data_IF_065433232078
#
_entry.id   IF_065433232078
#
_cell.length_a   1.000
_cell.length_b   1.000
_cell.length_c   1.000
_cell.angle_alpha   90.00
_cell.angle_beta   90.00
_cell.angle_gamma   90.00
#
_symmetry.space_group_name_H-M   'P 1'
#
loop_
_entity.id
_entity.type
_entity.pdbx_description
1 polymer ?
#
# COMPACT_ATOMS: atom_id res chain seq x y z
N UNK A 1 7.23 14.87 11.18
CA UNK A 1 8.65 13.69 10.56
C UNK A 1 8.95 14.30 9.31
N UNK A 2 10.10 14.48 9.32
CA UNK A 2 11.10 15.42 7.91
C UNK A 2 11.25 14.20 6.94
N UNK A 3 10.79 13.64 6.08
CA UNK A 3 10.98 12.23 5.11
C UNK A 3 12.57 12.90 4.56
N UNK A 4 13.58 12.34 5.05
CA UNK A 4 15.02 12.22 4.53
C UNK A 4 14.62 11.76 2.60
N UNK A 5 14.29 12.15 1.62
CA UNK A 5 14.22 12.31 0.51
C UNK A 5 15.63 11.75 -0.05
N UNK A 6 16.54 11.80 0.34
CA UNK A 6 17.87 10.80 -0.12
C UNK A 6 17.89 9.74 -0.48
N UNK A 7 17.21 8.85 0.79
CA UNK A 7 16.95 7.44 1.29
C UNK A 7 16.31 6.41 -0.13
N UNK A 8 15.34 7.59 -1.09
CA UNK A 8 14.46 7.17 -2.22
C UNK A 8 15.56 7.16 -3.40
N UNK A 9 16.53 7.65 -3.65
CA UNK A 9 17.21 8.30 -4.59
C UNK A 9 18.05 6.82 -4.92
N UNK A 10 17.86 6.11 -4.54
CA UNK A 10 19.15 4.96 -4.23
C UNK A 10 18.37 3.49 -4.11
N UNK A 11 16.89 2.86 -4.90
CA UNK A 11 16.46 2.25 -4.75
C UNK A 11 16.33 0.83 -5.62
N UNK A 12 17.44 1.11 -6.57
CA UNK A 12 17.84 0.30 -7.60
C UNK A 12 19.31 -0.22 -7.14
N UNK A 13 19.21 -0.60 -5.38
CA UNK A 13 20.72 -1.32 -5.18
C UNK A 13 20.47 -1.78 -3.40
N UNK A 14 18.89 -1.83 -3.58
CA UNK A 14 18.68 -2.31 -2.01
C UNK A 14 19.10 -3.74 -1.87
N UNK A 15 20.03 -3.92 -1.61
CA UNK A 15 20.40 -5.69 -0.99
C UNK A 15 19.24 -5.84 -0.28
N UNK A 16 17.97 -6.88 -0.72
CA UNK A 16 16.96 -6.69 0.36
C UNK A 16 17.57 -8.40 1.40
N UNK A 17 18.80 -8.83 1.28
CA UNK A 17 19.38 -9.81 1.90
C UNK A 17 19.62 -9.29 3.69
N UNK A 18 19.62 -8.32 4.34
CA UNK A 18 19.76 -8.29 5.46
C UNK A 18 18.29 -8.16 6.04
N UNK A 19 17.28 -8.03 5.37
CA UNK A 19 15.99 -8.27 6.39
C UNK A 19 15.24 -9.59 6.62
N UNK A 20 15.17 -10.33 5.57
CA UNK A 20 15.02 -12.18 5.77
C UNK A 20 15.95 -12.74 5.44
N UNK A 21 17.15 -12.91 6.29
CA UNK A 21 17.92 -14.09 5.74
C UNK A 21 17.49 -15.87 5.45
N UNK A 22 17.46 -16.02 3.91
CA UNK A 22 16.83 -17.12 3.28
C UNK A 22 17.90 -18.28 3.42
N UNK A 23 19.19 -18.37 3.54
CA UNK A 23 19.95 -18.96 3.40
C UNK A 23 20.11 -20.47 4.80
N UNK A 24 19.65 -19.95 5.72
CA UNK A 24 19.16 -20.72 6.50
C UNK A 24 18.27 -22.01 6.46
N UNK A 25 17.17 -21.43 5.54
CA UNK A 25 15.87 -22.19 5.31
C UNK A 25 16.44 -23.08 4.20
N UNK A 26 17.58 -23.29 3.22
CA UNK A 26 17.99 -23.61 2.12
C UNK A 26 16.95 -22.91 0.93
N UNK A 27 16.13 -21.67 0.96
CA UNK A 27 15.23 -21.33 -0.20
C UNK A 27 15.48 -20.93 -1.59
N UNK A 28 16.98 -20.81 -1.48
CA UNK A 28 17.57 -20.31 -2.56
C UNK A 28 18.18 -21.52 -3.35
N UNK A 29 18.73 -22.20 -2.67
CA UNK A 29 18.85 -23.81 -3.42
C UNK A 29 17.90 -24.26 -3.97
N UNK A 30 16.78 -24.33 -3.14
CA UNK A 30 15.22 -24.96 -3.25
C UNK A 30 14.83 -24.66 -4.89
N UNK A 31 14.84 -23.35 -4.66
CA UNK A 31 14.11 -22.53 -6.07
C UNK A 31 15.39 -22.48 -7.26
N UNK A 32 16.83 -22.90 -6.80
CA UNK A 32 17.71 -23.34 -8.24
C UNK A 32 17.28 -24.75 -8.61
N UNK A 33 16.53 -25.43 -7.52
CA UNK A 33 16.40 -26.70 -8.18
C UNK A 33 14.72 -26.94 -8.66
N UNK A 34 13.80 -26.08 -8.38
CA UNK A 34 12.60 -25.93 -8.73
C UNK A 34 12.10 -24.51 -8.78
N UNK A 35 12.25 -23.80 -10.17
CA UNK A 35 12.28 -22.57 -10.43
C UNK A 35 10.95 -22.47 -10.90
N UNK A 36 10.15 -23.21 -11.02
CA UNK A 36 8.56 -22.71 -10.94
C UNK A 36 7.84 -22.86 -9.24
N UNK A 37 8.75 -23.03 -8.86
CA UNK A 37 7.99 -22.92 -7.21
C UNK A 37 8.31 -22.22 -6.32
N UNK A 38 8.02 -20.82 -6.90
CA UNK A 38 8.00 -19.62 -6.08
C UNK A 38 6.90 -18.79 -5.79
N UNK A 39 5.56 -19.92 -5.44
CA UNK A 39 4.64 -19.32 -5.04
C UNK A 39 3.49 -18.69 -6.02
N UNK A 40 3.75 -19.14 -7.42
CA UNK A 40 3.08 -18.45 -8.21
C UNK A 40 1.83 -19.42 -8.12
N UNK A 41 0.48 -18.56 -8.20
CA UNK A 41 -0.92 -19.50 -8.25
C UNK A 41 -1.53 -19.60 -6.88
N UNK A 42 -0.55 -19.21 -5.87
CA UNK A 42 -0.56 -18.87 -4.82
C UNK A 42 -1.24 -17.53 -4.05
N UNK A 43 -2.06 -17.64 -3.36
CA UNK A 43 -3.14 -16.45 -2.68
C UNK A 43 -2.88 -16.88 -0.98
N UNK A 44 -2.06 -15.80 -0.29
CA UNK A 44 -2.18 -15.75 1.28
C UNK A 44 -2.53 -14.70 1.36
N UNK A 45 -3.14 -15.30 2.93
CA UNK A 45 -4.09 -14.15 3.69
C UNK A 45 -3.04 -13.64 4.89
N UNK A 46 -2.73 -12.59 5.45
CA UNK A 46 -1.78 -11.68 6.83
C UNK A 46 -3.08 -11.41 7.46
N UNK A 47 -2.81 -11.59 8.68
CA UNK A 47 -3.78 -11.40 9.25
C UNK A 47 -2.90 -10.61 10.77
N UNK A 48 -2.38 -9.66 10.61
CA UNK A 48 -1.21 -8.79 11.20
C UNK A 48 -1.94 -7.40 12.13
N UNK A 49 -1.20 -6.46 12.85
CA UNK A 49 -1.50 -5.50 12.82
C UNK A 49 -1.60 -3.98 12.11
N UNK A 50 -0.23 -4.38 10.81
CA UNK A 50 -0.84 -3.58 9.24
C UNK A 50 0.35 -4.26 8.49
N UNK A 51 0.54 -3.50 7.59
CA UNK A 51 1.72 -3.47 6.24
C UNK A 51 1.82 -2.24 5.54
N UNK A 52 3.08 -1.95 5.34
CA UNK A 52 3.24 -1.05 4.23
C UNK A 52 3.76 -1.61 2.79
N UNK A 53 2.26 -1.38 2.33
CA UNK A 53 2.63 -2.06 0.82
C UNK A 53 3.31 -1.25 -0.56
N UNK A 54 3.63 0.21 0.19
CA UNK A 54 4.40 0.86 -1.29
C UNK A 54 6.06 0.26 -1.65
N UNK A 55 6.21 -1.01 -0.48
CA UNK A 55 7.93 -1.20 -0.40
C UNK A 55 7.89 -1.79 -1.84
N UNK A 56 9.57 -1.63 -2.12
CA UNK A 56 9.57 -2.21 -3.83
C UNK A 56 9.48 -3.73 -3.36
N UNK A 57 9.33 -4.92 -2.57
CA UNK A 57 9.21 -6.30 -2.65
C UNK A 57 8.04 -6.47 -2.79
N UNK A 58 7.06 -5.25 -2.41
CA UNK A 58 5.64 -5.57 -2.34
C UNK A 58 4.96 -5.17 -3.66
N UNK A 59 5.52 -4.93 -4.87
CA UNK A 59 4.96 -4.29 -5.86
C UNK A 59 4.52 -5.38 -6.93
N UNK A 60 5.32 -6.31 -7.44
CA UNK A 60 5.19 -7.34 -8.46
C UNK A 60 5.61 -8.46 -7.74
N UNK A 61 5.12 -9.78 -8.47
CA UNK A 61 4.97 -10.82 -8.06
C UNK A 61 6.12 -11.48 -8.93
N UNK A 62 6.30 -12.53 -9.28
CA UNK A 62 7.54 -12.94 -9.97
C UNK A 62 6.70 -13.35 -11.94
N UNK A 63 5.98 -13.20 -11.72
CA UNK A 63 4.83 -13.37 -12.86
C UNK A 63 4.51 -11.80 -13.86
N UNK A 64 4.93 -10.89 -13.04
CA UNK A 64 4.71 -9.18 -12.87
C UNK A 64 3.55 -8.36 -13.12
N UNK A 65 2.52 -9.43 -12.04
CA UNK A 65 1.53 -9.42 -11.55
C UNK A 65 1.40 -8.41 -10.12
N UNK A 66 0.67 -7.57 -9.94
CA UNK A 66 0.51 -6.91 -8.83
C UNK A 66 0.21 -8.15 -7.47
N UNK A 67 1.56 -7.73 -6.53
CA UNK A 67 1.62 -8.93 -5.40
C UNK A 67 0.08 -8.35 -4.20
N UNK A 68 -0.23 -7.03 -4.23
CA UNK A 68 -1.01 -7.02 -3.15
C UNK A 68 -2.37 -7.02 -3.88
N UNK A 69 -3.29 -8.00 -3.64
CA UNK A 69 -4.98 -7.92 -3.72
C UNK A 69 -5.50 -6.82 -3.36
N UNK A 70 -5.48 -7.33 -1.79
CA UNK A 70 -6.16 -6.16 -1.03
C UNK A 70 -5.39 -6.21 0.43
N UNK A 71 -6.11 -4.77 1.22
CA UNK A 71 -5.56 -4.60 2.35
C UNK A 71 -6.47 -4.09 3.01
N UNK A 72 -7.45 -4.82 4.34
CA UNK A 72 -8.35 -4.23 5.05
C UNK A 72 -7.79 -4.02 6.70
N UNK A 73 -8.20 -2.86 6.69
CA UNK A 73 -8.18 -2.57 8.62
C UNK A 73 -9.39 -3.00 8.99
N UNK A 74 -9.50 -4.24 9.68
CA UNK A 74 -10.86 -4.69 10.70
C UNK A 74 -10.63 -4.52 11.79
N UNK A 75 -9.78 -3.18 12.35
CA UNK A 75 -9.95 -3.10 13.82
C UNK A 75 -11.61 -1.48 14.00
N UNK A 76 -11.99 -1.06 12.59
CA UNK A 76 -12.52 -0.01 12.74
C UNK A 76 -11.85 1.36 13.07
N UNK A 77 -10.56 1.28 13.29
CA UNK A 77 -10.00 2.41 13.89
C UNK A 77 -9.92 3.51 12.48
N UNK A 78 -10.11 3.06 11.17
CA UNK A 78 -10.15 4.38 10.58
C UNK A 78 -11.65 4.50 9.78
N UNK A 79 -12.41 4.02 10.51
CA UNK A 79 -14.04 4.47 10.45
C UNK A 79 -14.13 6.33 10.15
N UNK A 80 -15.06 6.41 9.15
CA UNK A 80 -15.28 7.55 9.19
C UNK A 80 -16.62 7.33 8.78
N UNK A 81 -17.88 8.35 9.60
CA UNK A 81 -19.24 8.46 9.63
C UNK A 81 -19.47 9.51 7.92
N UNK A 82 -19.93 8.70 6.90
CA UNK A 82 -20.03 10.27 5.96
C UNK A 82 -21.68 10.14 5.41
N UNK A 83 -22.67 10.12 6.74
CA UNK A 83 -24.19 9.87 6.79
C UNK A 83 -24.51 11.43 6.81
N UNK A 84 -23.79 12.23 6.71
CA UNK A 84 -24.35 13.72 6.51
C UNK A 84 -24.27 13.95 5.53
N UNK A 85 -25.79 14.35 4.69
CA UNK A 85 -25.14 15.21 3.47
C UNK A 85 -25.22 16.58 3.91
N UNK A 86 -24.33 17.57 2.94
CA UNK A 86 -24.17 19.45 2.59
C UNK A 86 -23.88 19.34 1.35
N UNK A 87 -24.41 20.34 1.17
CA UNK A 87 -24.73 20.99 -0.24
C UNK A 87 -23.69 22.31 0.06
N UNK A 88 -23.16 22.09 -1.47
CA UNK A 88 -22.33 23.11 -2.02
C UNK A 88 -23.30 24.58 -2.16
N UNK A 89 -22.18 25.69 -1.52
CA UNK A 89 -23.06 26.78 -2.09
C UNK A 89 -23.00 27.08 -3.26
N UNK A 90 -23.44 28.71 -4.00
CA UNK A 90 -23.09 28.91 -5.60
C UNK A 90 -21.52 29.36 -5.93
N UNK A 91 -20.62 29.02 -5.24
CA UNK A 91 -19.69 29.60 -4.92
C UNK A 91 -18.60 28.23 -4.89
N UNK A 92 -18.90 27.18 -4.70
CA UNK A 92 -18.34 25.73 -4.48
C UNK A 92 -17.42 25.70 -3.44
N UNK A 93 -18.63 26.32 -2.28
CA UNK A 93 -17.38 26.16 -1.21
C UNK A 93 -18.48 25.06 0.03
N UNK A 94 -17.95 24.53 1.05
CA UNK A 94 -18.85 23.65 2.00
C UNK A 94 -18.20 24.28 3.34
N UNK A 95 -18.70 24.54 4.57
CA UNK A 95 -18.79 25.04 5.82
C UNK A 95 -17.91 23.93 6.67
N UNK A 96 -17.08 23.61 7.00
CA UNK A 96 -16.22 22.47 7.38
C UNK A 96 -16.51 22.49 9.12
N UNK A 97 -16.84 21.11 9.84
CA UNK A 97 -16.91 20.90 11.37
C UNK A 97 -16.46 22.42 12.30
N UNK A 98 -15.11 22.60 11.53
CA UNK A 98 -14.35 23.41 12.58
C UNK A 98 -14.79 25.29 12.17
N UNK A 99 -15.88 24.93 11.31
CA UNK A 99 -16.23 26.49 10.83
C UNK A 99 -15.02 26.93 9.25
N UNK A 100 -14.46 26.06 9.44
CA UNK A 100 -13.16 26.70 8.00
C UNK A 100 -13.82 26.22 6.48
N UNK A 101 -14.02 27.29 5.77
CA UNK A 101 -14.31 27.33 4.16
C UNK A 101 -13.96 26.47 3.76
N UNK A 102 -14.61 25.14 2.91
CA UNK A 102 -13.77 23.79 2.20
C UNK A 102 -13.84 24.89 0.81
N UNK A 103 -13.50 24.99 -0.36
CA UNK A 103 -13.48 24.85 -1.79
C UNK A 103 -13.71 23.37 -2.19
N UNK A 104 -14.13 22.92 -2.91
CA UNK A 104 -14.77 21.69 -3.34
C UNK A 104 -14.43 22.01 -5.17
N UNK A 105 -13.12 21.53 -6.01
CA UNK A 105 -13.19 21.21 -7.07
C UNK A 105 -14.11 20.34 -7.50
N UNK A 106 -14.90 21.00 -8.64
CA UNK A 106 -16.05 20.44 -9.26
C UNK A 106 -15.16 19.35 -10.85
N UNK A 107 -14.10 19.49 -10.59
CA UNK A 107 -13.00 18.55 -11.63
C UNK A 107 -13.35 16.98 -10.80
N UNK A 108 -14.12 16.48 -11.66
CA UNK A 108 -14.11 14.91 -11.15
C UNK A 108 -12.86 14.71 -11.20
N UNK A 109 -12.72 13.93 -10.45
CA UNK A 109 -11.42 12.67 -10.76
C UNK A 109 -11.73 11.73 -10.93
N UNK A 110 -11.69 11.40 -12.40
CA UNK A 110 -12.32 9.79 -12.98
C UNK A 110 -11.23 9.27 -12.53
N UNK A 111 -11.55 7.92 -11.50
CA UNK A 111 -11.31 6.59 -10.66
C UNK A 111 -11.10 5.63 -11.77
#
# INVERSE_FOLDING_TARGET
MVEDKSVLKNQDKINWEPYIAKTPTQQPEFLESYPNFDGRGVVIAIIDSCIDVSLPGLQKTSTGDPKIIDCFDLTGNGNVDTSKIKKLDNNNFLIGLTGRQLKVSLKLFKI
#
